data_IF_332102801058
#
_entry.id   IF_332102801058
#
_cell.length_a   1.000
_cell.length_b   1.000
_cell.length_c   1.000
_cell.angle_alpha   90.00
_cell.angle_beta   90.00
_cell.angle_gamma   90.00
#
_symmetry.space_group_name_H-M   'P 1'
#
loop_
_entity.id
_entity.type
_entity.pdbx_description
1 polymer ?
#
# COMPACT_ATOMS: atom_id res chain seq x y z
N UNK A 1 -7.23 -1.64 -13.33
CA UNK A 1 -7.28 -0.28 -13.49
C UNK A 1 -5.14 0.06 -14.04
N UNK A 2 -5.66 1.06 -14.75
CA UNK A 2 -4.34 1.40 -15.71
C UNK A 2 -3.64 2.17 -14.70
N UNK A 3 -2.43 2.32 -14.82
CA UNK A 3 -1.68 2.92 -13.61
C UNK A 3 -0.36 4.08 -14.73
N UNK A 4 0.25 4.62 -14.33
CA UNK A 4 1.48 5.71 -14.94
C UNK A 4 2.18 6.40 -13.97
N UNK A 5 3.27 5.71 -13.93
CA UNK A 5 4.54 6.30 -13.53
C UNK A 5 4.86 7.98 -12.85
N UNK A 6 4.79 8.32 -12.01
CA UNK A 6 4.99 10.26 -11.97
C UNK A 6 6.15 10.46 -10.95
N UNK A 7 6.76 11.48 -11.39
CA UNK A 7 7.70 12.08 -10.44
C UNK A 7 7.20 12.53 -9.26
N UNK A 8 8.05 12.27 -7.84
CA UNK A 8 8.25 12.72 -6.63
C UNK A 8 7.22 14.17 -6.41
N UNK A 9 7.48 14.49 -7.43
CA UNK A 9 7.23 16.39 -7.61
C UNK A 9 5.60 16.61 -8.37
N UNK A 10 5.25 15.92 -9.00
CA UNK A 10 3.50 15.83 -9.40
C UNK A 10 3.02 14.99 -8.58
N UNK A 11 3.52 14.44 -7.49
CA UNK A 11 2.46 13.32 -7.37
C UNK A 11 2.63 14.50 -5.91
N UNK A 12 3.20 14.91 -4.83
CA UNK A 12 3.17 16.19 -3.86
C UNK A 12 2.26 17.19 -4.33
N UNK A 13 2.54 17.95 -5.61
CA UNK A 13 1.62 19.03 -6.10
C UNK A 13 0.22 18.71 -6.02
N UNK A 14 -0.19 17.58 -6.56
CA UNK A 14 -1.74 16.85 -6.66
C UNK A 14 -2.28 16.47 -5.18
N UNK A 15 -1.41 15.58 -4.33
CA UNK A 15 -1.43 15.05 -3.12
C UNK A 15 -0.69 15.67 -2.03
N UNK A 16 -0.93 16.94 -1.15
CA UNK A 16 0.43 17.03 -0.34
C UNK A 16 0.37 16.35 0.77
N UNK A 17 -0.26 15.40 1.57
CA UNK A 17 -0.56 14.60 2.22
C UNK A 17 0.35 13.58 2.29
N UNK A 18 0.89 13.07 0.70
CA UNK A 18 2.14 12.29 0.26
C UNK A 18 3.46 12.62 0.81
N UNK A 19 3.27 14.17 1.47
CA UNK A 19 4.85 14.29 2.23
C UNK A 19 5.04 13.70 3.62
N UNK A 20 4.08 13.18 4.35
CA UNK A 20 3.79 12.43 5.55
C UNK A 20 4.05 11.44 5.53
N UNK A 21 5.09 11.08 4.03
CA UNK A 21 4.99 9.19 4.15
C UNK A 21 6.78 9.50 4.54
N UNK A 22 6.83 8.68 5.51
CA UNK A 22 8.21 7.98 6.32
C UNK A 22 9.50 7.69 4.96
N UNK A 23 10.46 9.17 5.30
CA UNK A 23 11.46 8.96 4.68
C UNK A 23 11.37 9.95 2.56
N UNK A 24 10.00 10.38 2.52
CA UNK A 24 9.59 10.51 1.54
C UNK A 24 10.88 11.64 0.45
N UNK A 25 11.09 12.85 1.35
CA UNK A 25 12.19 14.01 1.09
C UNK A 25 13.63 12.80 0.59
N UNK A 26 13.76 11.44 1.22
CA UNK A 26 14.73 10.93 0.73
C UNK A 26 15.12 10.50 -0.04
N UNK A 27 14.17 10.28 -1.51
CA UNK A 27 13.94 9.36 -2.80
C UNK A 27 13.54 7.97 -2.69
N UNK A 28 12.79 7.53 -1.74
CA UNK A 28 13.15 5.92 -1.25
C UNK A 28 11.12 4.91 -2.21
N UNK A 29 10.72 6.63 -2.19
CA UNK A 29 8.71 6.43 -3.18
C UNK A 29 8.79 6.23 -4.49
N UNK A 30 8.15 5.14 -4.75
CA UNK A 30 8.04 5.68 -6.08
C UNK A 30 6.18 5.55 -6.10
N UNK A 31 5.90 6.59 -7.61
CA UNK A 31 4.34 7.08 -7.28
C UNK A 31 4.00 6.55 -8.66
N UNK A 32 2.87 6.33 -8.50
CA UNK A 32 2.08 6.32 -10.02
C UNK A 32 0.67 6.36 -9.65
N UNK A 33 0.04 7.30 -10.72
CA UNK A 33 -1.46 8.04 -10.57
C UNK A 33 -2.10 6.36 -11.64
N UNK A 34 -3.49 6.22 -10.36
CA UNK A 34 -4.53 5.49 -11.01
C UNK A 34 -5.51 6.06 -11.48
N UNK A 35 -5.80 5.43 -12.61
CA UNK A 35 -6.80 5.87 -13.46
C UNK A 35 -7.92 4.90 -13.45
N UNK A 36 -9.60 5.60 -13.50
CA UNK A 36 -10.15 4.80 -13.81
C UNK A 36 -11.22 5.44 -15.02
N UNK A 37 -11.26 4.79 -15.79
CA UNK A 37 -11.93 5.52 -16.74
C UNK A 37 -11.76 6.60 -17.64
N UNK A 38 -10.64 6.86 -17.66
CA UNK A 38 -9.68 7.82 -18.13
C UNK A 38 -9.56 9.01 -16.53
N UNK A 39 -10.23 9.01 -15.53
CA UNK A 39 -10.11 9.82 -14.95
C UNK A 39 -9.53 9.71 -13.96
N UNK A 40 -8.70 10.48 -13.21
CA UNK A 40 -7.71 10.14 -12.32
C UNK A 40 -7.73 9.62 -10.78
N UNK A 41 -8.63 8.63 -9.93
CA UNK A 41 -8.82 7.90 -8.91
C UNK A 41 -8.20 8.23 -7.99
N UNK A 42 -6.54 8.36 -8.06
CA UNK A 42 -6.02 8.44 -6.71
C UNK A 42 -4.59 8.45 -6.83
N UNK A 43 -3.57 8.42 -6.33
CA UNK A 43 -1.94 7.87 -6.33
C UNK A 43 -1.78 6.91 -5.38
N UNK A 44 -1.20 5.55 -6.01
CA UNK A 44 -0.47 4.56 -5.38
C UNK A 44 1.09 5.34 -4.91
N UNK A 45 1.88 5.18 -3.73
CA UNK A 45 2.63 5.19 -3.66
C UNK A 45 3.35 3.67 -3.49
N UNK A 46 4.81 3.54 -3.37
CA UNK A 46 5.28 2.33 -3.19
C UNK A 46 6.90 2.14 -2.96
N UNK A 47 7.04 1.63 -1.07
CA UNK A 47 8.47 1.72 -1.27
C UNK A 47 9.43 0.28 -0.67
N UNK A 48 10.24 -0.08 -1.82
CA UNK A 48 10.65 -1.40 -1.83
C UNK A 48 11.79 -1.23 -0.84
N UNK A 49 11.86 -2.25 -0.14
CA UNK A 49 13.08 -3.07 1.12
C UNK A 49 13.72 -4.51 0.30
N UNK A 50 14.27 -4.67 1.66
CA UNK A 50 15.00 -6.23 0.84
C UNK A 50 14.09 -7.08 1.27
N UNK A 51 13.20 -7.09 1.79
CA UNK A 51 12.36 -8.00 1.98
C UNK A 51 10.46 -7.87 2.21
N UNK A 52 10.26 -6.86 1.46
CA UNK A 52 9.09 -6.36 1.72
C UNK A 52 8.89 -4.95 0.71
N UNK A 53 7.87 -4.82 0.26
CA UNK A 53 7.10 -3.80 -0.59
C UNK A 53 6.33 -3.27 0.49
N UNK A 54 6.40 -1.90 1.30
CA UNK A 54 5.46 -0.48 1.47
C UNK A 54 4.81 -0.34 0.43
N UNK A 55 3.06 -0.47 0.97
CA UNK A 55 2.69 0.59 -0.85
C UNK A 55 1.16 1.26 0.34
N UNK A 56 1.04 2.36 -0.09
CA UNK A 56 0.18 3.15 0.39
C UNK A 56 -0.74 3.94 -0.73
N UNK A 57 -2.04 3.38 -0.85
CA UNK A 57 -3.09 4.21 -1.67
C UNK A 57 -3.52 5.04 -1.24
N UNK A 58 -4.29 6.17 -2.11
CA UNK A 58 -4.61 7.24 -1.28
C UNK A 58 -5.81 7.68 -2.66
N UNK A 59 -7.04 7.53 -2.25
CA UNK A 59 -8.45 7.86 -3.05
C UNK A 59 -8.97 8.69 -2.77
N UNK A 60 -9.53 9.51 -3.62
CA UNK A 60 -10.54 10.71 -3.20
C UNK A 60 -9.80 11.65 -2.19
N UNK A 61 -8.70 11.82 -1.85
CA UNK A 61 -7.82 12.79 -0.67
C UNK A 61 -8.44 12.30 0.59
N UNK A 62 -9.09 11.24 0.87
CA UNK A 62 -9.49 10.78 1.94
C UNK A 62 -9.35 9.06 2.19
N UNK A 63 -9.36 8.60 1.09
CA UNK A 63 -9.38 7.12 1.30
C UNK A 63 -8.14 6.85 1.49
N UNK A 64 -7.68 6.26 2.61
CA UNK A 64 -5.80 5.57 2.69
C UNK A 64 -6.00 4.48 2.88
N UNK A 65 -5.20 3.39 2.44
CA UNK A 65 -4.24 2.12 2.16
C UNK A 65 -3.76 2.01 2.05
N UNK A 66 -3.19 1.10 3.32
CA UNK A 66 -1.41 1.02 3.56
C UNK A 66 -1.19 -0.28 3.74
N UNK A 67 -0.19 -1.26 2.85
CA UNK A 67 -0.69 -2.27 3.18
C UNK A 67 1.24 -2.86 3.39
N UNK A 68 2.08 -3.72 3.50
CA UNK A 68 3.16 -4.69 3.21
C UNK A 68 3.13 -5.72 2.71
N UNK A 69 3.74 -6.18 1.77
CA UNK A 69 3.78 -6.94 1.28
C UNK A 69 5.45 -7.63 1.14
N UNK A 70 4.99 -8.95 1.21
CA UNK A 70 6.25 -9.36 1.41
C UNK A 70 6.21 -10.71 -0.17
N UNK A 71 6.81 -10.40 -1.13
CA UNK A 71 6.92 -11.47 -2.56
C UNK A 71 7.62 -12.67 -2.75
N UNK A 72 7.71 -13.38 -1.83
CA UNK A 72 8.48 -14.44 -2.04
C UNK A 72 7.22 -15.42 -2.09
N UNK A 73 7.48 -16.79 -2.34
CA UNK A 73 6.66 -17.30 -2.75
C UNK A 73 5.45 -18.25 -1.84
N UNK A 74 5.60 -18.08 -0.32
CA UNK A 74 4.21 -18.33 0.63
C UNK A 74 4.18 -16.77 1.31
N UNK A 75 4.69 -15.60 0.64
CA UNK A 75 4.04 -14.47 0.87
C UNK A 75 3.39 -13.65 0.37
N UNK A 76 2.97 -12.31 0.18
CA UNK A 76 1.34 -12.06 0.49
C UNK A 76 1.60 -10.47 1.12
N UNK A 77 0.51 -10.17 1.31
CA UNK A 77 -0.48 -9.03 2.43
C UNK A 77 -0.25 -9.37 4.01
N UNK A 78 1.09 -9.45 4.46
CA UNK A 78 1.18 -9.34 5.67
C UNK A 78 0.72 -8.10 6.46
N UNK A 79 0.12 -7.30 6.23
CA UNK A 79 -0.27 -6.08 6.99
C UNK A 79 -1.23 -5.76 5.81
N UNK A 80 -2.34 -4.96 6.33
CA UNK A 80 -2.92 -4.18 5.88
C UNK A 80 -4.03 -3.12 7.11
N UNK A 81 -4.01 -1.68 6.58
CA UNK A 81 -5.28 -0.76 7.56
C UNK A 81 -5.57 0.19 6.81
N UNK A 82 -6.60 0.69 6.57
CA UNK A 82 -7.50 1.79 5.92
C UNK A 82 -7.52 2.89 7.15
N UNK A 83 -7.27 3.83 6.91
CA UNK A 83 -7.77 5.09 6.90
C UNK A 83 -7.96 6.35 6.06
N UNK A 84 -8.31 7.53 6.95
CA UNK A 84 -9.06 8.56 6.18
C UNK A 84 -7.77 9.62 5.96
N UNK A 85 -6.31 9.62 6.90
CA UNK A 85 -5.61 10.43 6.75
C UNK A 85 -4.14 9.96 6.43
N UNK A 86 -2.84 10.07 5.44
CA UNK A 86 -1.83 9.46 5.04
C UNK A 86 -0.87 9.50 6.42
N UNK A 87 -0.71 10.74 7.13
CA UNK A 87 -0.27 10.47 8.08
C UNK A 87 -0.19 9.40 9.59
N UNK A 88 -1.42 8.96 9.56
CA UNK A 88 -1.92 8.30 10.53
C UNK A 88 -1.91 6.54 10.40
N UNK A 89 -1.93 6.20 8.62
CA UNK A 89 -1.55 5.21 8.00
C UNK A 89 -0.40 4.98 7.75
N UNK A 90 0.56 6.27 7.76
CA UNK A 90 1.96 6.14 7.96
C UNK A 90 2.86 5.88 9.42
N UNK A 91 2.01 6.44 10.15
CA UNK A 91 2.56 5.98 11.21
C UNK A 91 2.61 4.18 11.45
N UNK A 92 1.48 4.03 11.73
CA UNK A 92 1.31 2.42 11.73
C UNK A 92 2.08 1.65 10.86
N UNK A 93 2.14 1.79 9.42
CA UNK A 93 3.41 1.74 8.48
C UNK A 93 4.93 1.56 9.01
N UNK A 94 5.12 2.40 9.99
CA UNK A 94 6.74 1.95 10.28
C UNK A 94 6.63 1.46 11.87
N UNK A 95 5.16 1.09 12.08
CA UNK A 95 5.38 0.53 13.81
C UNK A 95 5.63 -0.60 13.29
N UNK A 96 5.63 -1.28 12.39
CA UNK A 96 5.27 -2.67 11.87
C UNK A 96 6.94 -3.21 11.82
N UNK A 97 7.12 -4.27 12.48
CA UNK A 97 8.64 -5.20 12.36
C UNK A 97 8.35 -5.82 10.48
N UNK A 98 9.75 -5.40 10.26
CA UNK A 98 10.29 -6.15 9.19
C UNK A 98 10.07 -7.85 9.40
N UNK A 99 9.59 -8.21 7.97
CA UNK A 99 9.65 -9.79 8.02
C UNK A 99 10.34 -10.39 8.13
N UNK A 100 10.20 -11.25 9.55
CA UNK A 100 11.19 -12.46 10.16
C UNK A 100 12.18 -11.61 11.36
N UNK A 101 11.50 -10.68 11.42
CA UNK A 101 11.63 -9.97 12.92
C UNK A 101 10.74 -10.41 14.13
N UNK A 102 11.02 -10.19 15.43
CA UNK A 102 10.40 -10.75 16.67
C UNK A 102 9.03 -9.77 16.07
N UNK A 103 7.48 -10.40 16.37
CA UNK A 103 6.21 -10.12 16.18
C UNK A 103 6.00 -9.52 15.16
N UNK A 104 6.54 -10.00 14.01
CA UNK A 104 6.45 -9.51 12.53
C UNK A 104 5.51 -10.08 12.37
N UNK A 105 3.87 -9.18 11.50
CA UNK A 105 2.46 -9.98 10.99
C UNK A 105 2.81 -11.07 10.45
N UNK A 106 1.81 -12.01 10.68
CA UNK A 106 1.78 -13.22 9.53
C UNK A 106 0.92 -12.64 8.01
N UNK A 107 1.19 -13.41 7.12
CA UNK A 107 0.54 -13.91 6.31
C UNK A 107 -1.21 -13.35 6.38
N UNK A 108 -1.51 -12.59 6.04
CA UNK A 108 -3.21 -12.45 6.12
C UNK A 108 -3.66 -12.71 4.52
N UNK A 109 -3.09 -12.15 3.85
CA UNK A 109 -3.70 -12.36 2.23
C UNK A 109 -2.34 -13.28 1.41
N UNK A 110 -2.22 -14.31 1.13
CA UNK A 110 -1.19 -15.69 0.36
C UNK A 110 -1.11 -14.37 -1.27
N UNK A 111 0.07 -14.67 -2.03
CA UNK A 111 0.30 -14.28 -3.46
C UNK A 111 -1.07 -14.92 -4.30
N UNK A 112 -0.90 -16.50 -3.84
CA UNK A 112 -2.12 -17.57 -4.28
C UNK A 112 -3.15 -17.56 -4.60
N UNK A 113 -3.72 -16.45 -3.13
CA UNK A 113 -5.17 -16.38 -3.24
C UNK A 113 -5.39 -14.91 -4.13
N UNK A 114 -4.50 -14.00 -4.60
CA UNK A 114 -4.54 -12.58 -5.40
C UNK A 114 -4.76 -13.56 -6.97
N UNK A 115 -4.61 -14.25 -7.53
CA UNK A 115 -4.45 -15.37 -8.24
C UNK A 115 -5.96 -15.90 -8.59
N UNK A 116 -6.48 -16.44 -7.45
CA UNK A 116 -7.55 -17.19 -7.25
C UNK A 116 -8.71 -16.63 -8.06
N UNK A 117 -8.98 -17.15 -9.25
CA UNK A 117 -10.82 -16.82 -9.64
C UNK A 117 -11.85 -17.33 -8.73
N UNK A 118 -12.06 -16.02 -7.52
CA UNK A 118 -13.02 -15.82 -6.73
C UNK A 118 -13.25 -16.47 -5.27
N UNK A 119 -12.54 -15.74 -3.91
CA UNK A 119 -13.24 -15.78 -2.79
C UNK A 119 -12.34 -15.36 -1.99
N UNK A 120 -12.64 -13.43 -2.26
CA UNK A 120 -11.79 -12.56 -1.37
C UNK A 120 -12.76 -12.14 0.12
N UNK A 121 -14.34 -12.93 -0.46
CA UNK A 121 -14.95 -13.14 0.75
C UNK A 121 -14.99 -13.88 1.37
N UNK A 122 -14.54 -14.81 1.57
CA UNK A 122 -14.23 -16.38 2.42
C UNK A 122 -12.94 -15.54 2.99
N UNK A 123 -11.96 -15.44 2.38
CA UNK A 123 -10.88 -14.97 3.12
C UNK A 123 -10.89 -13.96 4.32
N UNK A 124 -11.23 -13.05 3.94
CA UNK A 124 -12.23 -12.06 4.88
C UNK A 124 -12.70 -12.21 6.07
N UNK A 125 -13.38 -13.33 6.19
CA UNK A 125 -14.32 -13.73 6.87
C UNK A 125 -15.92 -13.17 6.81
N UNK A 126 -16.63 -13.83 5.99
CA UNK A 126 -18.13 -13.03 5.63
C UNK A 126 -18.67 -13.02 7.51
N UNK A 127 -18.92 -11.66 7.82
CA UNK A 127 -19.68 -11.45 8.90
C UNK A 127 -20.80 -10.43 8.45
N UNK A 128 -21.77 -11.16 8.63
CA UNK A 128 -23.37 -10.64 8.14
C UNK A 128 -23.60 -9.29 8.90
#
# INVERSE_FOLDING_TARGET
>A
MPHTVITQADALSRLPALGELPGVQRGGWAFHLLSENDTVSGVAASRSGARHTDVVFVFDQRQVLGMRVVPDGDGGIVWGTHGNAVADVARRLVQIPAPGEPDAPNVVLPVTALGAPQTWETALGGAA
#
